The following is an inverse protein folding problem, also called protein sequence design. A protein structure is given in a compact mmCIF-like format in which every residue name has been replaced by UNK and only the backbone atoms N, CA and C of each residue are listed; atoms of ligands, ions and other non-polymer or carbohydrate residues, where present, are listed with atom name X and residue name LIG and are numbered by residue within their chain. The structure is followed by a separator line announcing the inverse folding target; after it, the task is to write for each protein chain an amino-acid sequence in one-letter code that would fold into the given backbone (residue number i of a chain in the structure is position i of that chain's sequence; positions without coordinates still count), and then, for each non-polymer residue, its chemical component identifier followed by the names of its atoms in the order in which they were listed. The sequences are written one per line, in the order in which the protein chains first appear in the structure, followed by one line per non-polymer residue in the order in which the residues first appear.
data_IF_511804943388
#
_entry.id   IF_511804943388
#
_cell.length_a   1.000
_cell.length_b   1.000
_cell.length_c   1.000
_cell.angle_alpha   90.00
_cell.angle_beta   90.00
_cell.angle_gamma   90.00
#
_symmetry.space_group_name_H-M   'P 1'
#
loop_
_entity.id
_entity.type
_entity.pdbx_description
1 polymer ?
#
# COMPACT_ATOMS: atom_id res chain seq x y z
N UNK A 1 0.08 14.14 17.87
CA UNK A 1 -0.15 13.44 16.34
C UNK A 1 1.08 13.40 15.71
N UNK A 2 1.05 12.38 14.79
CA UNK A 2 1.98 13.01 13.80
C UNK A 2 1.90 12.78 12.32
N UNK A 3 2.38 13.66 11.06
CA UNK A 3 2.49 13.65 10.06
C UNK A 3 3.61 13.69 9.24
N UNK A 4 2.93 13.47 7.33
CA UNK A 4 4.04 13.14 7.06
C UNK A 4 5.67 12.44 7.11
N UNK A 5 6.75 12.83 6.96
CA UNK A 5 7.79 11.68 6.92
C UNK A 5 8.02 10.83 8.74
N UNK A 6 7.85 12.00 9.48
CA UNK A 6 7.78 11.52 10.87
C UNK A 6 6.45 10.45 11.26
N UNK A 7 5.93 10.17 10.20
CA UNK A 7 4.56 9.71 10.70
C UNK A 7 4.51 8.18 9.64
N UNK A 8 6.00 8.18 8.69
CA UNK A 8 6.13 7.05 7.82
C UNK A 8 4.94 7.20 6.72
N UNK A 9 4.50 8.51 6.41
CA UNK A 9 3.52 8.36 4.94
C UNK A 9 3.84 8.56 3.72
N UNK A 10 5.04 8.85 3.51
CA UNK A 10 5.13 8.60 1.97
C UNK A 10 5.21 7.05 1.42
N UNK A 11 4.67 7.67 -0.15
CA UNK A 11 4.52 6.49 -1.34
C UNK A 11 5.60 5.27 -1.14
N UNK A 12 4.94 4.26 -0.44
CA UNK A 12 5.95 2.98 -0.82
C UNK A 12 7.11 2.66 -1.92
N UNK A 13 6.16 3.43 -3.20
CA UNK A 13 6.69 2.70 -4.04
C UNK A 13 7.81 4.06 -5.18
N UNK A 14 8.03 5.14 -4.49
CA UNK A 14 8.68 6.25 -5.55
C UNK A 14 8.64 7.35 -4.10
N UNK A 15 8.94 7.08 -3.05
CA UNK A 15 9.01 7.71 -1.66
C UNK A 15 8.07 9.40 -1.50
N UNK A 16 7.35 9.47 -2.20
CA UNK A 16 6.97 10.91 -2.31
C UNK A 16 5.47 11.05 -1.36
N UNK A 17 6.34 12.08 -0.23
CA UNK A 17 5.91 12.49 0.83
C UNK A 17 5.15 13.60 0.74
N UNK A 18 5.20 14.93 0.00
CA UNK A 18 4.69 16.11 -0.10
C UNK A 18 3.39 15.45 0.12
N UNK A 19 2.39 15.07 -1.40
CA UNK A 19 1.06 14.65 -1.39
C UNK A 19 0.42 14.44 0.18
N UNK A 20 0.67 12.98 0.18
CA UNK A 20 0.53 12.39 1.83
C UNK A 20 0.91 13.39 2.81
N UNK A 21 1.56 14.22 3.42
CA UNK A 21 1.77 15.13 4.29
C UNK A 21 0.51 16.38 3.88
N UNK A 22 0.65 16.57 2.61
CA UNK A 22 -0.44 17.82 2.98
C UNK A 22 -2.10 17.22 2.92
N UNK A 23 -2.49 16.56 2.63
CA UNK A 23 -3.63 16.00 2.65
C UNK A 23 -3.44 15.43 3.93
N UNK A 24 -2.44 14.92 4.77
CA UNK A 24 -2.88 14.34 6.69
C UNK A 24 -2.35 15.96 7.11
N UNK A 25 -1.85 17.03 6.98
CA UNK A 25 -2.22 17.66 7.49
C UNK A 25 -3.65 18.51 7.40
N UNK A 26 -4.26 18.69 6.67
CA UNK A 26 -5.47 19.11 6.20
C UNK A 26 -6.43 18.36 7.11
N UNK A 27 -6.28 16.82 6.88
CA UNK A 27 -7.07 16.11 7.97
C UNK A 27 -7.12 15.99 9.17
N UNK A 28 -5.56 16.63 10.05
CA UNK A 28 -5.73 16.47 11.14
C UNK A 28 -5.37 18.14 11.97
N UNK A 29 -5.72 18.91 11.28
CA UNK A 29 -6.27 20.74 10.98
C UNK A 29 -7.73 20.49 11.46
N UNK A 30 -8.13 19.75 10.63
CA UNK A 30 -10.08 19.87 10.72
C UNK A 30 -10.46 18.59 12.27
N UNK A 31 -9.29 17.30 12.22
CA UNK A 31 -9.81 16.61 13.56
C UNK A 31 -9.48 17.48 14.61
N UNK A 32 -7.90 17.76 14.73
CA UNK A 32 -7.67 19.05 16.24
C UNK A 32 -8.96 20.14 16.02
N UNK A 33 -9.34 20.81 15.33
CA UNK A 33 -10.27 21.62 15.62
C UNK A 33 -12.01 21.17 16.12
N UNK A 34 -11.80 20.14 15.90
CA UNK A 34 -13.57 19.62 16.43
C UNK A 34 -12.90 19.46 17.49
N UNK A 35 -11.90 18.31 17.90
CA UNK A 35 -11.50 17.74 19.16
C UNK A 35 -11.20 18.86 20.06
N UNK A 36 -10.87 20.57 20.16
CA UNK A 36 -10.96 21.56 20.40
C UNK A 36 -12.42 22.17 21.20
N UNK A 37 -12.84 22.13 20.00
CA UNK A 37 -14.56 22.93 20.08
C UNK A 37 -15.24 21.77 20.85
N UNK A 38 -14.97 20.46 20.92
CA UNK A 38 -15.73 19.56 21.73
C UNK A 38 -15.08 19.26 23.27
N UNK A 39 -13.92 20.52 23.83
CA UNK A 39 -13.47 20.12 24.87
C UNK A 39 -12.32 18.73 25.36
N UNK A 40 -12.68 17.82 23.84
CA UNK A 40 -12.37 16.78 24.03
C UNK A 40 -11.01 16.43 23.12
N UNK A 41 -9.95 15.96 24.18
CA UNK A 41 -8.95 15.81 23.21
C UNK A 41 -8.03 14.26 23.86
N UNK A 42 -8.78 13.75 24.04
CA UNK A 42 -8.71 12.22 24.20
C UNK A 42 -8.28 11.30 23.55
N UNK A 43 -7.68 10.63 23.58
CA UNK A 43 -7.22 9.45 22.61
C UNK A 43 -8.39 8.74 21.59
N UNK A 44 -9.69 8.58 21.92
CA UNK A 44 -10.18 8.45 21.26
C UNK A 44 -11.12 9.36 20.37
N UNK A 45 -11.33 10.42 20.94
CA UNK A 45 -11.70 11.75 20.21
C UNK A 45 -10.46 11.84 18.61
N UNK A 46 -8.99 11.63 19.51
CA UNK A 46 -8.59 12.03 17.96
C UNK A 46 -7.96 11.11 17.36
N UNK A 47 -8.49 9.48 18.07
CA UNK A 47 -8.52 8.40 16.67
C UNK A 47 -9.31 8.96 15.29
N UNK A 48 -10.07 9.70 15.59
CA UNK A 48 -10.82 10.10 14.16
C UNK A 48 -9.81 10.57 12.91
N UNK A 49 -8.83 10.78 13.01
CA UNK A 49 -7.50 11.16 12.57
C UNK A 49 -7.23 10.09 12.04
N UNK A 50 -7.19 8.98 12.33
CA UNK A 50 -6.29 7.78 11.98
C UNK A 50 -7.95 7.09 10.55
N UNK A 51 -8.89 6.99 11.29
CA UNK A 51 -10.41 6.60 10.37
C UNK A 51 -9.97 7.81 9.32
N UNK A 52 -10.16 9.00 9.17
CA UNK A 52 -10.04 9.84 7.82
C UNK A 52 -8.48 9.56 6.86
N UNK A 53 -7.93 9.71 7.54
CA UNK A 53 -6.31 9.29 6.84
C UNK A 53 -6.74 8.26 5.81
N UNK A 54 -6.69 6.76 6.61
CA UNK A 54 -6.76 5.57 6.00
C UNK A 54 -7.61 5.67 4.99
N UNK A 55 -9.23 6.25 5.39
CA UNK A 55 -10.27 5.89 4.63
C UNK A 55 -9.75 7.25 3.17
N UNK A 56 -9.35 8.16 3.29
CA UNK A 56 -8.95 9.47 2.04
C UNK A 56 -7.69 8.58 1.46
N UNK A 57 -6.77 8.30 1.91
CA UNK A 57 -5.03 7.48 1.35
C UNK A 57 -4.91 6.41 1.81
N UNK A 58 -4.60 5.94 3.19
CA UNK A 58 -3.90 4.82 3.66
C UNK A 58 -4.04 3.39 3.20
N UNK A 59 -5.34 3.57 2.71
CA UNK A 59 -5.95 2.11 1.90
C UNK A 59 -5.28 1.72 0.18
N UNK A 60 -5.44 3.16 -0.31
CA UNK A 60 -4.78 2.88 -1.72
C UNK A 60 -3.38 2.69 -1.53
N UNK A 61 -2.74 3.10 -0.55
CA UNK A 61 -1.33 2.65 -0.76
C UNK A 61 -0.75 1.71 -0.14
N UNK A 62 -1.59 0.93 0.91
CA UNK A 62 -1.06 -0.18 1.68
C UNK A 62 -0.56 -1.41 0.90
N UNK A 63 -1.40 -1.76 -0.43
CA UNK A 63 -0.16 -3.22 -1.08
C UNK A 63 0.76 -2.45 -1.75
N UNK A 64 1.10 -0.95 -2.29
CA UNK A 64 2.62 -0.68 -3.25
C UNK A 64 3.15 -0.99 -1.73
N UNK A 65 3.47 -1.81 -1.04
CA UNK A 65 4.14 -1.78 0.28
C UNK A 65 4.92 -3.76 -0.79
N UNK A 66 4.25 -4.31 -1.00
CA UNK A 66 4.65 -5.66 -1.62
C UNK A 66 5.07 -5.60 -3.00
N UNK A 67 4.57 -4.48 -3.33
CA UNK A 67 5.28 -4.45 -5.22
C UNK A 67 6.31 -3.60 -5.30
N UNK A 68 7.01 -2.69 -3.85
CA UNK A 68 8.04 -2.20 -3.48
C UNK A 68 9.28 -3.21 -2.95
N UNK A 69 8.54 -4.08 -2.15
CA UNK A 69 8.89 -5.70 -2.16
C UNK A 69 9.71 -6.35 -3.03
N UNK A 70 8.99 -6.54 -3.87
CA UNK A 70 8.99 -7.59 -5.16
C UNK A 70 10.48 -6.76 -6.12
N UNK A 71 10.01 -5.77 -6.26
CA UNK A 71 10.83 -4.57 -7.40
C UNK A 71 12.73 -4.84 -6.67
N UNK A 72 12.41 -4.41 -5.27
CA UNK A 72 13.84 -4.24 -4.79
C UNK A 72 14.73 -6.02 -4.81
N UNK A 73 13.54 -7.22 -5.14
CA UNK A 73 14.33 -8.34 -5.03
C UNK A 73 14.68 -8.65 -6.46
N UNK A 74 14.25 -7.85 -7.72
CA UNK A 74 14.30 -8.74 -8.58
C UNK A 74 15.99 -7.93 -9.41
N UNK A 75 16.36 -8.48 -10.38
CA UNK A 75 17.70 -7.85 -11.02
C UNK A 75 17.29 -6.92 -11.63
N UNK A 76 18.57 -5.95 -12.25
CA UNK A 76 17.83 -4.74 -13.51
C UNK A 76 17.22 -4.94 -14.54
N UNK A 77 17.73 -6.74 -15.10
CA UNK A 77 16.90 -7.40 -16.44
C UNK A 77 15.69 -7.98 -16.38
N UNK A 78 15.41 -8.52 -15.00
CA UNK A 78 13.90 -8.56 -14.20
C UNK A 78 13.40 -7.74 -14.66
N UNK A 79 13.71 -6.05 -13.80
CA UNK A 79 12.80 -5.16 -13.55
C UNK A 79 12.58 -4.16 -15.30
N UNK A 80 14.18 -4.27 -16.22
CA UNK A 80 13.43 -4.05 -17.46
C UNK A 80 12.54 -4.97 -18.28
N UNK A 81 12.63 -6.22 -17.80
CA UNK A 81 11.64 -7.15 -18.16
C UNK A 81 10.16 -7.22 -17.84
N UNK A 82 9.87 -6.65 -16.67
CA UNK A 82 9.05 -5.99 -15.81
C UNK A 82 8.27 -5.03 -16.93
N UNK A 83 8.83 -3.98 -16.38
CA UNK A 83 8.62 -2.35 -17.06
C UNK A 83 8.08 -2.62 -18.41
N UNK A 84 8.79 -3.29 -19.65
CA UNK A 84 8.44 -3.64 -21.26
C UNK A 84 7.16 -4.78 -21.04
N UNK A 85 6.77 -5.54 -20.50
CA UNK A 85 6.49 -6.62 -20.80
C UNK A 85 4.53 -6.52 -19.91
N UNK A 86 4.80 -6.19 -18.83
CA UNK A 86 3.92 -5.86 -17.55
C UNK A 86 3.30 -4.79 -17.25
N UNK A 87 3.94 -3.28 -17.21
CA UNK A 87 3.29 -2.48 -17.06
C UNK A 87 3.45 -1.81 -18.51
N UNK A 88 2.56 -1.20 -18.57
CA UNK A 88 2.07 -0.16 -20.07
C UNK A 88 2.14 1.57 -19.38
N UNK A 89 1.52 2.16 -20.02
CA UNK A 89 1.80 3.45 -19.46
C UNK A 89 0.53 4.17 -18.81
N UNK A 90 -0.49 3.14 -18.98
CA UNK A 90 -1.29 3.82 -18.45
C UNK A 90 -1.12 2.89 -16.56
N UNK A 91 -0.29 1.79 -16.38
CA UNK A 91 -0.26 1.51 -15.00
C UNK A 91 0.41 2.42 -14.37
N UNK A 92 1.86 2.88 -15.06
CA UNK A 92 2.40 3.76 -14.47
C UNK A 92 1.75 4.98 -13.79
N UNK A 93 0.54 5.26 -14.11
CA UNK A 93 0.00 6.75 -14.39
C UNK A 93 -1.26 6.32 -13.05
N UNK A 94 -1.73 5.08 -12.92
CA UNK A 94 -2.27 4.49 -11.87
C UNK A 94 -1.61 4.13 -10.70
N UNK A 95 -0.85 3.63 -10.95
CA UNK A 95 -0.05 3.35 -9.63
C UNK A 95 0.74 5.01 -9.20
N UNK A 96 1.35 6.08 -9.80
CA UNK A 96 1.16 7.29 -9.20
C UNK A 96 0.19 7.72 -8.29
N UNK A 97 -1.23 7.34 -8.75
CA UNK A 97 -2.10 7.73 -8.04
C UNK A 97 -2.84 7.08 -7.06
N UNK A 98 -1.49 5.95 -6.52
CA UNK A 98 -2.08 5.02 -5.69
C UNK A 98 -2.88 3.72 -5.95
N UNK A 99 -3.91 3.97 -7.29
CA UNK A 99 -4.44 3.06 -7.84
C UNK A 99 -3.81 1.65 -8.08
N UNK A 100 -4.52 0.59 -8.13
CA UNK A 100 -4.08 -0.64 -8.14
C UNK A 100 -3.76 -0.96 -9.74
N UNK A 101 -2.98 -1.19 -10.24
CA UNK A 101 -2.99 -2.10 -11.72
C UNK A 101 -4.14 -2.85 -12.00
N UNK A 102 -4.94 -3.14 -13.16
CA UNK A 102 -5.90 -3.58 -13.22
C UNK A 102 -5.45 -5.10 -14.58
N UNK A 103 -5.03 -5.72 -13.57
CA UNK A 103 -4.73 -7.74 -14.36
C UNK A 103 -5.98 -8.17 -14.86
N UNK A 104 -7.49 -7.72 -15.20
CA UNK A 104 -8.46 -8.41 -15.48
C UNK A 104 -8.72 -8.35 -17.27
N UNK A 105 -9.24 -8.84 -17.66
CA UNK A 105 -9.68 -9.57 -18.98
C UNK A 105 -8.21 -10.43 -19.74
N UNK A 106 -8.23 -9.38 -21.20
CA UNK A 106 -7.60 -9.37 -22.38
C UNK A 106 -5.55 -9.36 -21.93
N UNK A 107 -5.67 -8.48 -20.82
CA UNK A 107 -4.48 -8.54 -20.22
C UNK A 107 -4.22 -9.94 -19.03
N UNK A 108 -5.03 -10.47 -18.81
CA UNK A 108 -4.65 -12.08 -18.19
C UNK A 108 -3.93 -13.07 -19.11
N UNK A 109 -4.42 -12.74 -20.60
CA UNK A 109 -4.12 -13.53 -21.44
C UNK A 109 -2.62 -13.86 -21.72
N UNK A 110 -2.55 -12.06 -21.91
CA UNK A 110 -1.12 -11.58 -21.99
C UNK A 110 0.04 -11.70 -21.11
N UNK A 111 -0.25 -11.38 -20.04
CA UNK A 111 0.24 -11.86 -18.78
C UNK A 111 0.47 -13.70 -18.99
N UNK A 112 0.07 -14.23 -19.31
CA UNK A 112 0.13 -16.10 -18.66
C UNK A 112 1.36 -16.33 -20.10
N UNK A 113 0.98 -15.68 -21.45
CA UNK A 113 2.31 -15.80 -22.37
C UNK A 113 3.56 -15.21 -22.18
N UNK A 114 3.50 -14.20 -21.30
CA UNK A 114 4.74 -13.38 -21.05
C UNK A 114 5.43 -13.92 -19.78
N UNK A 115 4.55 -14.45 -18.75
CA UNK A 115 5.20 -15.12 -17.49
C UNK A 115 5.68 -16.73 -17.48
N UNK A 116 5.57 -17.02 -18.96
CA UNK A 116 6.24 -18.24 -19.79
C UNK A 116 7.80 -18.02 -20.07
N UNK A 117 7.95 -16.84 -19.57
CA UNK A 117 9.26 -16.34 -20.23
C UNK A 117 10.14 -15.59 -19.12
N UNK A 118 9.30 -15.57 -18.28
CA UNK A 118 10.61 -14.64 -17.12
C UNK A 118 9.43 -15.23 -15.91
N UNK A 119 9.31 -16.67 -15.43
CA UNK A 119 8.87 -17.16 -14.62
C UNK A 119 8.84 -16.12 -13.29
N UNK A 120 9.94 -15.90 -12.52
CA UNK A 120 10.44 -14.86 -11.48
C UNK A 120 9.32 -13.66 -11.18
N UNK A 121 9.54 -13.06 -12.15
CA UNK A 121 8.78 -12.05 -11.98
C UNK A 121 7.14 -12.19 -12.56
N UNK A 122 6.61 -13.35 -13.16
CA UNK A 122 5.22 -13.47 -13.18
C UNK A 122 4.82 -13.72 -11.84
N UNK A 123 5.70 -14.84 -10.97
CA UNK A 123 4.97 -15.63 -9.77
C UNK A 123 4.62 -14.54 -9.21
N UNK A 124 6.07 -13.70 -8.45
CA UNK A 124 5.83 -12.60 -8.01
C UNK A 124 4.79 -11.41 -8.42
N UNK A 125 4.30 -11.15 -9.50
CA UNK A 125 3.50 -10.37 -9.73
C UNK A 125 1.65 -11.22 -9.36
N UNK A 126 1.94 -12.05 -9.82
CA UNK A 126 0.69 -12.72 -9.50
C UNK A 126 0.51 -12.86 -7.74
N UNK A 127 1.52 -12.93 -6.75
CA UNK A 127 1.81 -13.05 -5.60
C UNK A 127 1.30 -11.71 -4.85
N UNK A 128 2.10 -11.04 -5.23
CA UNK A 128 1.68 -9.36 -4.65
C UNK A 128 0.50 -9.11 -4.85
N UNK A 129 -0.07 -9.37 -6.45
CA UNK A 129 -1.19 -9.17 -6.51
C UNK A 129 -3.06 -9.89 -5.77
N UNK A 130 -2.15 -11.02 -5.42
CA UNK A 130 -3.11 -11.71 -4.60
C UNK A 130 -3.33 -11.34 -3.25
N UNK A 131 -2.18 -11.03 -2.36
CA UNK A 131 -1.86 -10.27 -1.18
C UNK A 131 -2.43 -8.69 -1.08
N UNK A 132 -2.47 -8.11 -2.11
CA UNK A 132 -2.77 -6.31 -1.99
C UNK A 132 -4.15 -6.71 -1.58
N UNK A 133 -5.14 -7.40 -2.49
CA UNK A 133 -6.69 -7.65 -1.79
C UNK A 133 -6.43 -7.49 -0.33
N UNK A 134 -6.13 -8.47 0.09
CA UNK A 134 -5.92 -8.76 1.82
C UNK A 134 -5.52 -7.54 2.39
N UNK A 135 -4.49 -6.64 2.24
CA UNK A 135 -3.83 -5.59 2.83
C UNK A 135 -5.40 -4.24 2.32
N UNK A 136 -5.87 -3.81 1.54
CA UNK A 136 -7.12 -3.27 1.17
C UNK A 136 -7.70 -3.76 2.15
N UNK A 137 -8.56 -5.05 2.05
CA UNK A 137 -9.75 -5.54 3.42
C UNK A 137 -9.16 -5.28 4.99
N UNK A 138 -8.04 -5.32 4.45
CA UNK A 138 -7.34 -5.15 6.24
C UNK A 138 -7.66 -3.86 6.38
N UNK A 139 -6.97 -3.09 5.52
CA UNK A 139 -6.97 -1.43 5.90
C UNK A 139 -8.27 -0.63 6.12
N UNK A 140 -9.40 -1.33 4.99
CA UNK A 140 -10.80 -0.86 5.10
C UNK A 140 -11.75 -1.25 6.66
N UNK A 141 -11.28 -2.83 7.27
CA UNK A 141 -11.14 -2.93 8.54
C UNK A 141 -10.53 -2.04 9.75
N UNK A 142 -9.89 -0.85 9.49
CA UNK A 142 -9.10 -0.41 10.81
C UNK A 142 -10.14 -0.24 11.80
N UNK A 143 -9.68 -0.60 12.91
CA UNK A 143 -10.15 -0.13 14.28
C UNK A 143 -10.62 1.17 14.42
N UNK A 144 -12.39 0.74 14.87
CA UNK A 144 -13.18 1.80 15.03
C UNK A 144 -12.61 3.09 16.14
N UNK A 145 -11.78 2.20 17.45
CA UNK A 145 -11.14 2.88 18.70
C UNK A 145 -9.95 2.21 18.64
N UNK A 146 -9.30 3.07 19.67
CA UNK A 146 -7.76 2.68 19.94
C UNK A 146 -7.52 1.29 20.88
N UNK A 147 -8.64 0.79 21.06
CA UNK A 147 -8.58 -0.80 21.97
C UNK A 147 -8.56 -1.48 20.99
N UNK A 148 -9.04 -1.58 19.40
CA UNK A 148 -8.90 -2.97 18.68
C UNK A 148 -7.39 -2.99 17.88
N UNK A 149 -6.41 -1.52 18.61
CA UNK A 149 -5.71 -1.41 17.41
C UNK A 149 -4.44 -2.30 17.15
N UNK A 150 -3.99 -3.22 18.36
CA UNK A 150 -3.00 -3.70 18.86
C UNK A 150 -2.99 -5.39 18.02
N UNK A 151 -4.59 -5.43 18.13
CA UNK A 151 -4.77 -7.07 17.33
C UNK A 151 -4.64 -6.57 16.07
N UNK A 152 -4.98 -5.60 16.07
CA UNK A 152 -4.89 -5.46 13.91
C UNK A 152 -3.34 -4.97 13.82
N UNK A 153 -3.00 -4.44 14.16
CA UNK A 153 -1.17 -4.21 13.77
C UNK A 153 -0.62 -5.57 14.00
N UNK A 154 -1.12 -6.45 15.05
CA UNK A 154 -0.26 -7.35 15.20
C UNK A 154 -0.77 -8.58 13.83
N UNK A 155 -1.55 -8.27 13.21
CA UNK A 155 -2.29 -9.23 11.77
C UNK A 155 -1.54 -8.43 10.76
N UNK A 156 -1.71 -7.23 10.46
CA UNK A 156 -0.96 -7.37 9.44
C UNK A 156 0.36 -7.21 9.83
N UNK A 157 1.08 -6.90 10.88
CA UNK A 157 3.07 -7.58 11.09
C UNK A 157 3.37 -8.77 10.26
N UNK A 158 2.01 -9.95 10.77
CA UNK A 158 2.27 -11.06 10.89
C UNK A 158 2.30 -11.63 8.93
N UNK A 159 1.23 -10.86 8.22
CA UNK A 159 1.27 -10.93 6.91
C UNK A 159 2.05 -10.15 6.36
N UNK A 160 2.60 -8.97 6.59
CA UNK A 160 3.79 -8.69 5.84
C UNK A 160 5.36 -9.36 6.14
N UNK A 161 5.54 -9.70 7.25
CA UNK A 161 6.50 -10.64 7.56
C UNK A 161 6.38 -12.01 6.29
N UNK A 162 5.44 -12.80 6.76
CA UNK A 162 5.29 -14.20 5.99
C UNK A 162 5.45 -13.55 4.15
N UNK A 163 4.54 -12.25 3.49
CA UNK A 163 5.07 -12.27 2.43
C UNK A 163 6.90 -11.78 1.82
N UNK A 164 7.11 -11.51 3.18
CA UNK A 164 8.36 -10.16 2.54
C UNK A 164 9.30 -12.04 2.51
N UNK A 165 8.89 -12.72 3.14
CA UNK A 165 9.91 -14.05 2.96
C UNK A 165 9.35 -14.54 1.72
N UNK A 166 8.40 -14.76 1.34
CA UNK A 166 7.79 -15.28 0.47
C UNK A 166 8.05 -14.81 -1.36
N UNK A 167 8.34 -13.26 -1.06
CA UNK A 167 8.99 -12.28 -2.17
C UNK A 167 10.19 -12.69 -2.39
N UNK A 168 10.96 -13.40 -1.29
CA UNK A 168 12.73 -13.21 -1.64
C UNK A 168 12.73 -14.28 -1.94
N UNK A 169 12.02 -15.72 -1.99
CA UNK A 169 12.28 -17.31 -2.38
C UNK A 169 12.06 -16.94 -3.81
N UNK A 170 11.25 -16.20 -4.56
CA UNK A 170 11.08 -16.20 -5.91
C UNK A 170 12.28 -15.39 -6.65
N UNK A 171 13.59 -14.51 -5.90
CA UNK A 171 14.82 -14.16 -6.55
C UNK A 171 15.81 -15.31 -6.50
N UNK A 172 15.33 -16.33 -5.81
CA UNK A 172 16.61 -17.73 -5.66
C UNK A 172 15.74 -18.86 -6.54
#
# INVERSE_FOLDING_TARGET
MLVGDSAWMPKPIDAGGIGPALIAGTILGNNVTQAIEANDVSESSLWQYNLDFIEEYGYKTAGLELFRRLVQTLTNEQISYGMKHFLGNLDVEAISKGEHPDFTGLGKLGMIIRGAMNKTVASGLKYTSGQNQWLVDHYNNYPKDPSGFDEWNKALHKTLDESYVKIASFAN
#
